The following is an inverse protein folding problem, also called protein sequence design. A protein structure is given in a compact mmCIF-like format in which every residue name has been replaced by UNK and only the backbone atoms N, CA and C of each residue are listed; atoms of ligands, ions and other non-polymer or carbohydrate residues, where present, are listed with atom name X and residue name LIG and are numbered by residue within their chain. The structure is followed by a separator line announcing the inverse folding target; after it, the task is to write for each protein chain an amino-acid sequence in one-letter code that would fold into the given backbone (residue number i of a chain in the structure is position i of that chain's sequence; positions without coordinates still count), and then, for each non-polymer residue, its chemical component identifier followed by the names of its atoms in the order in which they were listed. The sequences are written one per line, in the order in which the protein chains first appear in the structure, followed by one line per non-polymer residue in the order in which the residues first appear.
data_IF_699647160600
#
_entry.id   IF_699647160600
#
_cell.length_a   1.000
_cell.length_b   1.000
_cell.length_c   1.000
_cell.angle_alpha   90.00
_cell.angle_beta   90.00
_cell.angle_gamma   90.00
#
_symmetry.space_group_name_H-M   'P 1'
#
loop_
_entity.id
_entity.type
_entity.pdbx_description
1 polymer ?
#
# COMPACT_ATOMS: atom_id res chain seq x y z
N UNK A 1 4.67 -2.42 -34.21
CA UNK A 1 3.14 -3.02 -35.28
C UNK A 1 3.15 -4.51 -35.09
N UNK A 2 3.90 -4.69 -35.74
CA UNK A 2 3.38 -6.48 -36.10
C UNK A 2 3.69 -7.09 -35.04
N UNK A 3 4.18 -6.45 -33.96
CA UNK A 3 4.34 -7.80 -32.92
C UNK A 3 2.68 -7.74 -32.20
N UNK A 4 1.94 -7.03 -32.45
CA UNK A 4 0.93 -6.75 -32.10
C UNK A 4 -0.37 -7.66 -32.44
N UNK A 5 0.22 -7.99 -34.03
CA UNK A 5 -0.82 -8.87 -34.66
C UNK A 5 -1.25 -10.03 -34.71
N UNK A 6 -0.13 -11.29 -33.94
CA UNK A 6 -0.78 -12.58 -33.57
C UNK A 6 -1.06 -12.48 -32.24
N UNK A 7 -1.29 -11.72 -31.23
CA UNK A 7 -2.14 -11.87 -30.05
C UNK A 7 -3.81 -11.43 -30.79
N UNK A 8 -3.94 -10.83 -31.64
CA UNK A 8 -5.04 -10.30 -32.22
C UNK A 8 -5.61 -11.93 -32.87
N UNK A 9 -5.05 -12.10 -33.85
CA UNK A 9 -5.02 -13.61 -35.01
C UNK A 9 -5.75 -14.72 -33.81
N UNK A 10 -4.94 -14.90 -33.39
CA UNK A 10 -4.96 -15.90 -31.87
C UNK A 10 -6.01 -15.92 -31.41
N UNK A 11 -6.86 -14.93 -31.47
CA UNK A 11 -8.53 -15.10 -31.02
C UNK A 11 -9.47 -15.24 -32.16
N UNK A 12 -8.96 -14.68 -33.57
CA UNK A 12 -10.19 -15.42 -34.47
C UNK A 12 -10.69 -16.72 -34.65
N UNK A 13 -11.86 -17.25 -34.33
CA UNK A 13 -12.49 -18.45 -34.67
C UNK A 13 -12.14 -19.38 -36.21
N UNK A 14 -12.16 -18.42 -37.24
CA UNK A 14 -12.35 -18.69 -38.73
C UNK A 14 -11.71 -18.30 -39.29
N UNK A 15 -11.67 -18.60 -40.64
CA UNK A 15 -10.70 -18.16 -41.98
C UNK A 15 -11.26 -16.61 -42.12
N UNK A 16 -12.64 -16.51 -42.24
CA UNK A 16 -13.12 -15.56 -42.64
C UNK A 16 -12.90 -13.89 -41.74
N UNK A 17 -13.07 -14.50 -40.58
CA UNK A 17 -13.00 -13.66 -39.76
C UNK A 17 -11.49 -13.06 -39.26
N UNK A 18 -10.25 -14.05 -39.57
CA UNK A 18 -9.14 -13.48 -40.39
C UNK A 18 -8.86 -12.97 -41.30
N UNK A 19 -9.56 -13.10 -42.50
CA UNK A 19 -9.45 -12.15 -43.83
C UNK A 19 -9.75 -11.04 -43.59
N UNK A 20 -11.35 -10.69 -42.77
CA UNK A 20 -12.17 -9.48 -42.53
C UNK A 20 -10.77 -8.97 -41.82
N UNK A 21 -10.10 -9.32 -40.55
CA UNK A 21 -8.90 -8.50 -39.77
C UNK A 21 -7.94 -8.00 -40.83
N UNK A 22 -7.47 -8.81 -41.58
CA UNK A 22 -6.39 -8.69 -42.49
C UNK A 22 -6.42 -7.50 -43.49
N UNK A 23 -8.18 -7.38 -43.93
CA UNK A 23 -8.68 -6.63 -44.76
C UNK A 23 -8.98 -5.06 -44.22
N UNK A 24 -9.16 -4.83 -43.02
CA UNK A 24 -9.93 -3.56 -42.73
C UNK A 24 -9.18 -3.36 -40.92
N UNK A 25 -8.79 -3.86 -40.47
CA UNK A 25 -7.98 -3.47 -38.86
C UNK A 25 -6.78 -2.58 -39.26
N UNK A 26 -7.48 -1.52 -37.99
CA UNK A 26 -6.25 -0.19 -38.17
C UNK A 26 -5.18 -0.69 -37.92
N UNK A 27 -4.75 -1.82 -37.09
CA UNK A 27 -3.27 -2.18 -37.16
C UNK A 27 -2.60 -2.81 -38.34
N UNK A 28 -3.27 -3.49 -39.33
CA UNK A 28 -2.94 -3.75 -40.21
C UNK A 28 -2.71 -2.76 -41.33
N UNK A 29 -3.95 -1.74 -41.56
CA UNK A 29 -3.87 -0.85 -42.32
C UNK A 29 -2.27 0.56 -41.95
N UNK A 30 -2.46 0.58 -40.50
CA UNK A 30 -0.74 1.44 -40.62
C UNK A 30 0.20 1.03 -40.66
N UNK A 31 0.12 -0.30 -40.41
CA UNK A 31 1.21 -1.59 -41.10
C UNK A 31 1.24 -1.60 -42.45
N UNK A 32 0.49 -1.50 -43.45
CA UNK A 32 0.71 -1.39 -44.91
C UNK A 32 1.41 -0.13 -45.08
N UNK A 33 0.59 0.81 -44.50
CA UNK A 33 0.67 2.55 -44.71
C UNK A 33 2.35 2.97 -44.51
N UNK A 34 2.78 2.04 -43.07
CA UNK A 34 4.35 2.19 -43.15
C UNK A 34 5.32 1.30 -44.05
N UNK A 35 4.35 0.11 -44.59
CA UNK A 35 5.31 -0.25 -45.86
C UNK A 35 5.63 0.54 -47.04
N UNK A 36 4.20 1.65 -47.50
CA UNK A 36 4.58 2.20 -48.32
C UNK A 36 4.98 3.23 -48.26
N UNK A 37 5.21 3.70 -47.16
CA UNK A 37 6.53 5.06 -46.44
C UNK A 37 7.71 4.41 -47.18
N UNK A 38 7.76 3.86 -46.75
CA UNK A 38 9.07 2.76 -46.85
C UNK A 38 9.93 3.34 -48.19
N UNK A 39 8.71 2.50 -49.14
CA UNK A 39 9.13 2.35 -50.90
C UNK A 39 9.12 3.86 -51.21
N UNK A 40 8.26 4.71 -51.01
CA UNK A 40 8.11 6.02 -51.20
C UNK A 40 9.50 7.11 -50.54
N UNK A 41 10.46 6.48 -49.45
CA UNK A 41 11.56 6.90 -48.94
C UNK A 41 12.60 6.24 -49.58
N UNK A 42 12.29 4.76 -50.73
CA UNK A 42 13.57 4.28 -51.25
C UNK A 42 14.39 3.18 -50.57
N UNK A 43 13.58 2.98 -49.23
CA UNK A 43 13.99 1.71 -48.53
C UNK A 43 13.39 0.13 -48.98
N UNK A 44 13.42 0.21 -50.29
CA UNK A 44 12.91 -1.20 -50.56
C UNK A 44 12.74 -2.78 -50.45
N UNK A 45 14.59 -3.03 -49.34
CA UNK A 45 14.47 -4.37 -48.84
C UNK A 45 13.66 -3.85 -47.70
N UNK A 46 13.36 -3.25 -46.90
CA UNK A 46 13.01 -3.11 -45.60
C UNK A 46 11.31 -3.32 -45.69
N UNK A 47 10.70 -2.67 -46.82
CA UNK A 47 9.37 -2.31 -47.39
C UNK A 47 9.07 -3.77 -47.48
N UNK A 48 10.07 -4.95 -48.31
CA UNK A 48 9.43 -6.45 -48.66
C UNK A 48 9.64 -7.29 -47.96
N UNK A 49 10.53 -7.09 -46.21
CA UNK A 49 10.83 -7.45 -45.27
C UNK A 49 9.47 -7.81 -44.72
N UNK A 50 9.18 -6.31 -44.16
CA UNK A 50 7.50 -6.16 -43.36
C UNK A 50 6.66 -6.56 -43.91
N UNK A 51 6.43 -6.76 -45.39
CA UNK A 51 5.05 -7.04 -46.22
C UNK A 51 5.62 -9.00 -46.44
N UNK A 52 6.73 -9.37 -46.62
CA UNK A 52 6.91 -10.71 -46.33
C UNK A 52 6.34 -10.98 -44.94
N UNK A 53 6.76 -10.47 -43.80
CA UNK A 53 6.42 -10.90 -42.44
C UNK A 53 4.70 -10.40 -42.57
N UNK A 54 4.62 -9.75 -42.92
CA UNK A 54 2.93 -9.42 -42.39
C UNK A 54 2.07 -10.42 -43.35
N UNK A 55 2.58 -11.23 -44.62
CA UNK A 55 1.75 -12.29 -45.45
C UNK A 55 1.91 -13.03 -44.40
N UNK A 56 3.04 -14.28 -43.70
CA UNK A 56 3.80 -14.96 -43.32
C UNK A 56 2.39 -15.02 -41.97
N UNK A 57 2.52 -14.20 -41.38
CA UNK A 57 1.47 -13.93 -39.93
C UNK A 57 0.19 -14.72 -40.47
N UNK A 58 -0.08 -13.46 -41.60
CA UNK A 58 -2.02 -14.08 -41.97
C UNK A 58 -1.77 -16.09 -42.37
N UNK A 59 -0.89 -16.34 -43.14
CA UNK A 59 -0.85 -18.05 -43.64
C UNK A 59 -0.64 -18.92 -42.50
N UNK A 60 0.32 -17.78 -41.35
CA UNK A 60 0.44 -18.80 -40.16
C UNK A 60 -1.22 -18.84 -39.66
N UNK A 61 -1.90 -17.38 -39.52
CA UNK A 61 -3.38 -16.91 -38.12
C UNK A 61 -4.20 -18.37 -38.97
N UNK A 62 -4.16 -18.47 -40.99
CA UNK A 62 -5.01 -19.70 -41.47
C UNK A 62 -4.99 -20.81 -41.04
N UNK A 63 -3.60 -21.49 -41.09
CA UNK A 63 -3.43 -22.25 -40.27
C UNK A 63 -3.71 -22.89 -39.08
N UNK A 64 -3.47 -22.07 -38.26
CA UNK A 64 -3.95 -22.21 -36.80
C UNK A 64 -5.23 -21.86 -36.61
N UNK A 65 -5.71 -21.24 -37.42
CA UNK A 65 -7.58 -21.43 -37.30
C UNK A 65 -8.10 -22.46 -37.74
N UNK A 66 -7.27 -23.30 -39.20
CA UNK A 66 -7.36 -24.38 -39.52
C UNK A 66 -7.86 -25.52 -38.75
N UNK A 67 -6.20 -25.97 -38.30
CA UNK A 67 -5.92 -26.68 -37.35
C UNK A 67 -6.56 -27.05 -35.94
N UNK A 68 -6.90 -25.60 -35.30
CA UNK A 68 -8.11 -25.72 -34.15
C UNK A 68 -9.64 -25.86 -34.50
N UNK A 69 -9.86 -25.35 -36.16
CA UNK A 69 -11.47 -26.28 -36.54
C UNK A 69 -11.55 -27.59 -36.41
N UNK A 70 -9.99 -28.33 -37.18
CA UNK A 70 -10.31 -29.78 -37.37
C UNK A 70 -9.44 -30.75 -36.25
N UNK A 71 -9.30 -29.98 -35.18
CA UNK A 71 -9.44 -30.80 -33.58
C UNK A 71 -10.42 -30.88 -33.20
N UNK A 72 -11.47 -30.21 -33.57
CA UNK A 72 -12.97 -30.32 -32.68
C UNK A 72 -12.72 -29.74 -31.32
N UNK A 73 -12.22 -28.52 -31.04
CA UNK A 73 -11.83 -27.96 -29.86
C UNK A 73 -13.35 -27.04 -29.89
N UNK A 74 -14.62 -27.60 -30.12
CA UNK A 74 -15.81 -26.59 -29.48
C UNK A 74 -15.16 -26.56 -27.80
N UNK A 75 -14.58 -25.95 -27.09
CA UNK A 75 -15.03 -25.77 -25.89
C UNK A 75 -13.63 -26.45 -25.34
N UNK A 76 -13.53 -26.83 -23.88
CA UNK A 76 -12.21 -27.34 -23.28
C UNK A 76 -12.12 -28.69 -23.39
N UNK A 77 -12.41 -29.09 -24.76
CA UNK A 77 -11.81 -30.79 -25.13
C UNK A 77 -11.07 -30.66 -26.31
N UNK A 78 -10.52 -31.28 -26.26
CA UNK A 78 -9.30 -31.99 -27.47
C UNK A 78 -9.69 -33.34 -27.83
N UNK A 79 -9.98 -33.32 -29.34
CA UNK A 79 -10.12 -34.94 -30.09
C UNK A 79 -8.92 -35.53 -30.70
N UNK A 80 -8.25 -36.65 -30.35
CA UNK A 80 -6.93 -37.49 -30.98
C UNK A 80 -8.06 -38.94 -31.22
N UNK A 81 -8.01 -39.05 -32.81
CA UNK A 81 -8.89 -39.76 -33.32
C UNK A 81 -10.53 -39.82 -32.63
N UNK A 82 -11.19 -40.67 -32.49
CA UNK A 82 -12.33 -41.07 -31.84
C UNK A 82 -12.22 -40.70 -30.58
N UNK A 83 -11.38 -40.67 -29.75
CA UNK A 83 -11.45 -40.41 -28.58
C UNK A 83 -11.73 -38.52 -28.34
N UNK A 84 -12.05 -38.21 -26.98
CA UNK A 84 -12.24 -36.76 -26.63
C UNK A 84 -11.36 -37.55 -25.52
N UNK A 85 -10.81 -35.96 -25.19
CA UNK A 85 -10.34 -35.53 -23.81
C UNK A 85 -10.52 -33.78 -23.01
N UNK A 86 -10.65 -33.91 -21.73
CA UNK A 86 -10.68 -32.81 -20.80
C UNK A 86 -8.82 -31.84 -21.28
N UNK A 87 -9.38 -30.54 -21.91
CA UNK A 87 -8.16 -29.47 -21.48
C UNK A 87 -8.22 -28.75 -20.73
N UNK A 88 -7.42 -28.46 -20.04
CA UNK A 88 -6.65 -27.27 -18.87
C UNK A 88 -6.23 -26.07 -19.93
N UNK A 89 -6.56 -25.10 -19.62
CA UNK A 89 -5.80 -23.58 -20.49
C UNK A 89 -5.60 -23.34 -20.16
N UNK A 90 -5.68 -23.32 -18.45
CA UNK A 90 -4.70 -22.26 -17.68
C UNK A 90 -3.69 -22.47 -17.86
N UNK A 91 -2.47 -21.67 -17.58
CA UNK A 91 -0.99 -21.78 -17.41
C UNK A 91 -0.81 -22.33 -15.81
N UNK A 92 0.65 -22.84 -16.03
CA UNK A 92 0.74 -23.67 -14.94
C UNK A 92 1.69 -22.45 -14.14
N UNK A 93 1.02 -21.96 -13.39
CA UNK A 93 1.71 -20.68 -12.67
C UNK A 93 1.65 -20.68 -11.22
N UNK A 94 3.12 -20.62 -10.79
CA UNK A 94 3.14 -21.03 -8.97
C UNK A 94 2.67 -19.67 -8.58
N UNK A 95 1.76 -20.05 -7.52
CA UNK A 95 1.20 -18.78 -6.66
C UNK A 95 1.64 -19.13 -5.19
N UNK A 96 1.82 -18.54 -4.32
CA UNK A 96 2.16 -18.07 -2.60
C UNK A 96 0.82 -18.05 -2.05
N UNK A 97 0.84 -19.06 -0.91
CA UNK A 97 -0.77 -19.13 0.10
C UNK A 97 -0.13 -18.65 1.72
N UNK A 98 -0.33 -18.05 2.01
CA UNK A 98 -0.22 -17.92 3.36
C UNK A 98 -0.97 -19.41 4.39
N UNK A 99 -0.42 -19.66 5.11
CA UNK A 99 -0.89 -20.87 5.88
C UNK A 99 -0.33 -20.76 7.63
N UNK A 100 -0.49 -21.79 8.00
CA UNK A 100 -0.37 -21.59 10.06
C UNK A 100 1.08 -21.91 10.10
N UNK A 101 1.79 -23.02 8.97
CA UNK A 101 2.98 -23.29 9.70
C UNK A 101 3.68 -22.17 8.35
N UNK A 102 3.56 -21.24 7.92
CA UNK A 102 4.11 -20.21 7.00
C UNK A 102 3.63 -20.26 5.66
N UNK A 103 4.46 -20.19 4.53
CA UNK A 103 4.39 -19.71 3.20
C UNK A 103 3.82 -21.31 2.66
N UNK A 104 3.04 -21.29 1.82
CA UNK A 104 2.56 -22.40 0.73
C UNK A 104 2.82 -22.37 -0.52
N UNK A 105 3.57 -22.74 -1.53
CA UNK A 105 3.72 -22.94 -3.10
C UNK A 105 2.30 -23.67 -3.46
N UNK A 106 1.74 -23.05 -4.11
CA UNK A 106 0.68 -23.98 -5.28
C UNK A 106 0.78 -23.81 -6.74
N UNK A 107 0.89 -24.97 -7.21
CA UNK A 107 0.86 -24.63 -9.09
C UNK A 107 -0.94 -24.46 -9.42
N UNK A 108 -1.21 -23.17 -9.75
CA UNK A 108 -2.38 -23.34 -10.39
C UNK A 108 -3.40 -24.22 -11.08
N UNK A 109 -4.12 -25.08 -11.06
CA UNK A 109 -4.76 -26.15 -11.95
C UNK A 109 -4.38 -27.37 -11.65
N UNK A 110 -3.55 -28.06 -9.86
CA UNK A 110 -2.45 -28.66 -9.76
C UNK A 110 -2.83 -28.99 -8.36
N UNK A 111 -3.19 -30.49 -8.31
CA UNK A 111 -3.06 -30.72 -6.49
C UNK A 111 -1.70 -30.38 -5.75
N UNK A 112 -0.62 -29.88 -7.06
CA UNK A 112 0.53 -29.84 -6.07
C UNK A 112 0.42 -28.37 -5.08
N UNK A 113 1.17 -28.72 -4.12
CA UNK A 113 1.59 -27.74 -2.84
C UNK A 113 2.67 -28.15 -2.36
N UNK A 114 3.30 -27.56 -1.79
CA UNK A 114 4.78 -27.04 -1.28
C UNK A 114 4.91 -26.62 -0.17
N UNK A 115 5.00 -27.06 1.32
CA UNK A 115 5.19 -26.19 2.04
C UNK A 115 6.88 -25.48 2.19
N UNK A 116 6.97 -24.01 1.87
CA UNK A 116 8.16 -23.46 1.96
C UNK A 116 9.10 -23.21 3.34
N UNK A 117 9.94 -23.23 3.61
CA UNK A 117 11.10 -22.98 4.48
C UNK A 117 11.83 -21.21 4.07
N UNK A 118 11.13 -20.59 4.12
CA UNK A 118 11.74 -19.11 4.03
C UNK A 118 11.54 -18.14 5.42
N UNK A 119 12.61 -18.60 6.31
CA UNK A 119 12.98 -17.85 7.46
C UNK A 119 13.01 -16.13 7.41
N UNK A 120 13.37 -15.53 6.61
CA UNK A 120 13.65 -14.40 5.69
C UNK A 120 12.25 -13.64 5.33
N UNK A 121 11.04 -14.35 5.13
CA UNK A 121 9.85 -14.34 4.77
C UNK A 121 8.88 -14.27 6.35
N UNK A 122 8.98 -15.10 7.01
CA UNK A 122 8.61 -14.70 8.04
C UNK A 122 8.26 -13.55 8.61
N UNK A 123 9.23 -12.22 8.84
CA UNK A 123 9.11 -11.21 9.16
C UNK A 123 8.21 -10.41 8.87
N UNK A 124 8.04 -11.05 7.51
CA UNK A 124 6.53 -9.84 6.44
C UNK A 124 5.64 -10.45 6.73
N UNK A 125 5.22 -11.44 7.82
CA UNK A 125 4.28 -11.98 7.81
C UNK A 125 2.64 -11.00 7.76
N UNK A 126 2.57 -9.86 8.91
CA UNK A 126 1.58 -9.06 7.94
C UNK A 126 1.21 -8.22 6.90
N UNK A 127 2.15 -8.54 5.93
CA UNK A 127 1.86 -7.95 4.57
C UNK A 127 1.68 -9.04 3.77
N UNK A 128 1.46 -10.61 4.35
CA UNK A 128 1.47 -11.82 2.97
C UNK A 128 0.33 -11.77 2.55
N UNK A 129 -0.68 -11.04 3.02
CA UNK A 129 -2.17 -11.34 2.24
C UNK A 129 -2.57 -9.74 1.62
N UNK A 130 -1.61 -8.89 1.94
CA UNK A 130 -1.65 -7.42 1.03
C UNK A 130 -1.66 -7.58 0.06
N UNK A 131 -2.50 -6.44 -1.36
CA UNK A 131 -2.27 -6.87 -1.99
C UNK A 131 -1.63 -5.92 -3.22
N UNK A 132 -1.84 -4.03 -2.60
CA UNK A 132 -1.61 -2.96 -2.76
C UNK A 132 -1.06 -2.31 -1.76
N UNK A 133 0.08 -1.27 -2.66
CA UNK A 133 1.10 -0.65 -1.80
C UNK A 133 0.33 0.45 -1.07
N UNK A 134 -0.88 0.75 -1.33
CA UNK A 134 -1.81 1.77 -0.98
C UNK A 134 -3.17 1.42 -0.18
N UNK A 135 -2.74 0.22 0.27
CA UNK A 135 -4.45 -0.62 0.54
C UNK A 135 -3.34 -1.21 1.84
N UNK A 136 -4.06 -1.16 3.10
CA UNK A 136 -3.79 -2.76 3.85
C UNK A 136 -5.47 -2.36 5.05
N UNK A 137 -5.61 -3.24 6.02
CA UNK A 137 -6.93 -3.18 7.19
C UNK A 137 -7.10 -1.61 7.99
N UNK A 138 -5.83 -1.25 8.10
CA UNK A 138 -5.94 0.05 8.49
C UNK A 138 -5.90 1.38 7.61
N UNK A 139 -5.32 1.30 6.59
CA UNK A 139 -5.09 2.41 5.69
C UNK A 139 -5.75 2.20 4.11
N UNK A 140 -6.71 2.97 4.01
CA UNK A 140 -7.42 3.05 2.73
C UNK A 140 -7.08 3.70 1.65
N UNK A 141 -6.76 3.56 0.24
CA UNK A 141 -6.37 3.86 -0.67
C UNK A 141 -6.61 5.29 -0.80
N UNK A 142 -7.84 6.10 -0.58
CA UNK A 142 -7.99 7.16 -0.71
C UNK A 142 -6.87 8.38 0.78
N UNK A 143 -7.19 7.61 1.83
CA UNK A 143 -6.20 8.01 2.69
C UNK A 143 -4.72 8.09 2.48
N UNK A 144 -4.55 6.82 1.93
CA UNK A 144 -3.06 7.10 1.37
C UNK A 144 -2.36 8.03 0.46
N UNK A 145 -3.37 8.39 -1.02
CA UNK A 145 -3.62 9.21 -1.61
C UNK A 145 -3.78 10.69 -0.76
N UNK A 146 -4.54 10.83 -0.10
CA UNK A 146 -4.35 12.34 0.39
C UNK A 146 -3.37 12.20 1.70
N UNK A 147 -2.47 11.30 2.71
CA UNK A 147 -1.53 11.48 3.07
C UNK A 147 -0.05 11.75 2.38
N UNK A 148 -0.23 11.61 0.95
CA UNK A 148 1.28 11.24 0.23
C UNK A 148 0.67 13.37 -0.48
N UNK A 149 -0.20 13.70 -0.63
CA UNK A 149 -0.50 15.35 -0.95
C UNK A 149 -0.34 16.11 0.45
N UNK A 150 -0.73 15.27 1.71
CA UNK A 150 -0.49 16.21 3.00
C UNK A 150 0.80 16.68 3.38
N UNK A 151 1.48 15.17 2.90
CA UNK A 151 2.83 15.51 2.79
C UNK A 151 3.91 16.23 2.20
N UNK A 152 3.62 15.89 1.15
CA UNK A 152 4.16 16.74 0.23
C UNK A 152 3.85 18.23 0.21
N UNK A 153 2.68 18.82 0.48
CA UNK A 153 2.66 20.01 0.76
C UNK A 153 2.66 20.17 2.54
N UNK A 154 3.41 19.56 3.09
CA UNK A 154 3.42 19.56 4.12
C UNK A 154 2.22 20.56 5.11
N UNK A 155 1.37 19.71 4.66
CA UNK A 155 0.32 20.98 5.62
C UNK A 155 -0.56 21.66 4.68
N UNK A 156 0.34 22.19 3.86
CA UNK A 156 -0.45 23.50 3.23
C UNK A 156 0.03 23.47 1.38
N UNK A 157 -1.27 23.68 0.70
CA UNK A 157 -1.77 23.50 -0.40
C UNK A 157 -1.00 24.93 -1.52
N UNK A 158 -0.63 24.13 -2.07
CA UNK A 158 0.13 25.60 -2.98
C UNK A 158 -0.90 26.21 -3.57
N UNK A 159 -0.49 27.69 -3.80
CA UNK A 159 -0.69 28.52 -3.23
C UNK A 159 -2.00 28.93 -4.77
N UNK A 160 -1.68 28.32 -5.81
CA UNK A 160 -3.21 28.63 -6.49
C UNK A 160 -4.32 27.79 -6.08
N UNK A 161 -4.50 27.05 -5.25
CA UNK A 161 -5.35 26.05 -4.53
C UNK A 161 -6.18 27.22 -3.88
N UNK A 162 -7.16 28.22 -4.04
CA UNK A 162 -7.63 29.38 -3.29
C UNK A 162 -8.29 28.90 -1.90
N UNK A 163 -9.17 27.71 -2.17
CA UNK A 163 -9.92 27.06 -1.12
C UNK A 163 -9.78 25.42 -0.54
N UNK A 164 -9.79 25.03 0.68
CA UNK A 164 -10.12 23.95 1.35
C UNK A 164 -10.97 23.24 1.17
N UNK A 165 -11.98 23.24 -0.03
CA UNK A 165 -12.89 22.32 -0.51
C UNK A 165 -12.04 20.94 -1.26
N UNK A 166 -13.31 19.90 -1.19
CA UNK A 166 -12.95 18.94 -2.14
C UNK A 166 -12.44 19.33 -3.43
N UNK A 167 -13.87 20.25 -3.92
CA UNK A 167 -13.89 20.37 -5.47
C UNK A 167 -12.49 20.83 -6.01
N UNK A 168 -11.74 22.10 -5.24
CA UNK A 168 -10.65 22.92 -5.36
C UNK A 168 -9.07 21.89 -5.86
N UNK A 169 -9.92 20.80 -4.36
CA UNK A 169 -8.57 19.61 -4.66
C UNK A 169 -8.29 18.61 -5.55
N UNK A 170 -9.75 18.36 -5.60
CA UNK A 170 -10.02 17.05 -6.65
C UNK A 170 -8.80 17.39 -7.75
N UNK A 171 -8.60 17.91 -8.70
CA UNK A 171 -7.40 18.22 -9.97
C UNK A 171 -6.23 17.32 -9.51
N UNK A 172 -5.67 18.05 -8.47
CA UNK A 172 -4.16 17.70 -7.85
C UNK A 172 -4.60 16.03 -7.36
N UNK A 173 -5.19 15.85 -6.70
CA UNK A 173 -5.76 13.91 -6.13
C UNK A 173 -5.59 13.62 -7.33
N UNK A 174 -6.72 13.51 -8.52
CA UNK A 174 -6.61 12.91 -9.48
C UNK A 174 -5.55 12.47 -10.74
N UNK A 175 -4.47 13.95 -10.52
CA UNK A 175 -3.42 13.58 -11.06
C UNK A 175 -2.31 12.64 -10.16
N UNK A 176 -2.70 13.18 -8.98
CA UNK A 176 -2.19 11.90 -8.34
C UNK A 176 -2.35 10.61 -8.35
N UNK A 177 -3.32 9.99 -8.17
CA UNK A 177 -3.50 9.00 -8.70
C UNK A 177 -3.43 8.31 -10.18
N UNK A 178 -3.49 8.93 -10.69
CA UNK A 178 -3.08 8.76 -12.48
C UNK A 178 -1.72 8.88 -12.39
N UNK A 179 -0.64 9.16 -11.55
CA UNK A 179 0.63 9.17 -11.52
C UNK A 179 1.15 7.82 -10.91
N UNK A 180 0.20 7.20 -10.65
CA UNK A 180 0.23 5.87 -9.94
C UNK A 180 -0.70 4.23 -10.50
N UNK A 181 -0.54 3.73 -11.12
CA UNK A 181 -1.90 2.99 -12.23
C UNK A 181 -1.37 1.63 -11.64
N UNK A 182 -0.25 1.26 -10.58
CA UNK A 182 0.00 0.22 -9.99
C UNK A 182 -1.03 0.06 -8.71
N UNK A 183 -1.34 1.29 -8.69
CA UNK A 183 -2.18 1.23 -7.10
C UNK A 183 -3.39 0.91 -7.06
N UNK A 184 -4.15 0.99 -8.40
CA UNK A 184 -5.29 0.49 -8.75
C UNK A 184 -6.71 1.35 -7.54
N UNK A 185 -6.60 2.77 -8.69
CA UNK A 185 -7.44 3.52 -8.16
C UNK A 185 -8.82 3.34 -9.21
N UNK A 186 -9.27 3.70 -8.39
CA UNK A 186 -10.95 3.29 -9.22
C UNK A 186 -11.29 5.18 -9.61
N UNK A 187 -11.51 5.72 -10.78
CA UNK A 187 -11.35 6.80 -11.15
C UNK A 187 -13.34 7.54 -10.40
N UNK A 188 -13.10 8.59 -9.76
CA UNK A 188 -14.58 9.19 -9.02
C UNK A 188 -15.22 8.55 -8.05
N UNK A 189 -14.02 7.15 -7.54
CA UNK A 189 -14.31 6.90 -6.05
C UNK A 189 -13.66 7.13 -5.19
N UNK A 190 -11.92 6.59 -5.39
CA UNK A 190 -11.02 7.24 -4.67
C UNK A 190 -10.06 8.10 -4.51
N UNK A 191 -10.59 9.11 -5.53
CA UNK A 191 -9.76 10.83 -5.89
C UNK A 191 -11.07 11.30 -5.49
N UNK A 192 -12.50 11.29 -4.88
CA UNK A 192 -13.49 11.82 -4.36
C UNK A 192 -13.23 11.77 -2.94
N UNK A 193 -12.95 10.36 -3.01
CA UNK A 193 -12.96 10.36 -1.06
C UNK A 193 -11.62 11.14 -0.68
N UNK A 194 -10.50 10.77 -1.45
CA UNK A 194 -9.22 11.45 -1.01
C UNK A 194 -9.52 13.05 -0.77
N UNK A 195 -9.88 13.52 -1.94
CA UNK A 195 -10.43 15.04 -2.36
C UNK A 195 -10.78 15.76 -0.94
N UNK A 196 -12.09 14.90 -0.31
CA UNK A 196 -12.50 14.88 1.06
C UNK A 196 -11.80 14.95 2.56
N UNK A 197 -11.08 13.51 2.05
CA UNK A 197 -9.72 13.28 3.17
C UNK A 197 -9.08 14.73 3.51
N UNK A 198 -8.37 15.28 1.94
CA UNK A 198 -7.26 15.96 2.21
C UNK A 198 -8.04 17.26 2.73
N UNK A 199 -9.33 17.59 1.96
CA UNK A 199 -10.06 19.03 2.88
C UNK A 199 -10.02 18.74 4.01
N UNK A 200 -10.14 17.92 4.98
CA UNK A 200 -10.26 17.90 6.39
C UNK A 200 -9.21 17.88 6.63
N UNK A 201 -8.28 16.93 6.63
CA UNK A 201 -7.10 17.43 6.86
C UNK A 201 -6.07 18.79 6.44
N UNK A 202 -6.26 19.13 5.67
CA UNK A 202 -5.61 20.54 5.97
C UNK A 202 -6.29 21.67 6.53
N UNK A 203 -7.80 21.49 6.52
CA UNK A 203 -8.57 22.33 7.61
C UNK A 203 -8.33 21.84 9.07
N UNK A 204 -7.76 21.13 9.46
CA UNK A 204 -7.25 20.23 10.81
C UNK A 204 -6.28 20.98 11.04
N UNK A 205 -5.13 20.92 10.14
CA UNK A 205 -3.80 21.25 10.12
C UNK A 205 -3.67 22.80 10.23
N UNK A 206 -4.91 23.88 9.54
CA UNK A 206 -4.61 25.25 10.03
C UNK A 206 -4.48 26.22 11.48
N UNK A 207 -5.07 24.99 12.12
CA UNK A 207 -5.61 25.23 13.86
C UNK A 207 -5.00 24.43 14.80
N UNK A 208 -4.74 23.10 14.32
CA UNK A 208 -4.46 22.40 15.29
C UNK A 208 -3.16 22.73 16.23
N UNK A 209 -2.48 23.63 15.70
CA UNK A 209 -0.81 24.31 16.22
C UNK A 209 -0.18 23.11 16.40
N UNK A 210 0.49 23.36 17.98
CA UNK A 210 0.93 21.96 18.20
C UNK A 210 0.41 20.56 18.64
N UNK A 211 -0.86 20.45 18.58
CA UNK A 211 -1.64 19.70 18.90
C UNK A 211 -2.13 18.83 17.97
N UNK A 212 -1.17 18.78 16.24
CA UNK A 212 -1.27 17.85 15.63
C UNK A 212 -0.41 17.14 15.65
N UNK A 213 1.10 17.07 16.56
CA UNK A 213 1.58 15.98 17.07
C UNK A 213 0.98 15.05 17.71
N UNK A 214 0.99 13.84 17.38
CA UNK A 214 0.00 12.54 18.21
C UNK A 214 0.27 12.82 19.55
N UNK A 215 -0.67 12.48 19.98
CA UNK A 215 -1.05 12.37 21.49
C UNK A 215 0.08 11.55 22.24
N UNK A 216 0.70 10.18 22.12
CA UNK A 216 1.63 9.62 22.08
C UNK A 216 3.24 10.20 22.14
N UNK A 217 3.60 10.83 21.05
CA UNK A 217 4.19 11.75 21.08
C UNK A 217 4.89 12.98 22.05
N UNK A 218 3.49 13.56 22.15
CA UNK A 218 3.60 15.10 22.96
C UNK A 218 3.69 14.33 24.40
N UNK A 219 3.28 13.32 24.83
CA UNK A 219 3.46 12.62 26.18
C UNK A 219 4.36 12.26 26.41
N UNK A 220 5.36 11.24 25.65
CA UNK A 220 6.84 11.08 25.51
C UNK A 220 8.28 12.63 25.93
N UNK A 221 7.52 13.96 24.84
CA UNK A 221 8.23 14.69 24.62
C UNK A 221 8.38 15.44 26.14
N UNK A 222 6.80 15.42 26.64
CA UNK A 222 6.85 16.26 27.88
C UNK A 222 7.45 15.49 28.71
N UNK A 223 7.48 13.93 29.10
CA UNK A 223 7.86 13.19 29.76
C UNK A 223 9.49 12.93 30.05
N UNK A 224 9.91 13.11 28.74
CA UNK A 224 11.49 13.25 28.34
C UNK A 224 12.61 14.69 28.98
N UNK A 225 11.46 15.86 29.01
CA UNK A 225 11.87 17.05 28.98
C UNK A 225 11.62 17.46 30.60
N UNK A 226 10.63 16.57 31.11
CA UNK A 226 10.81 16.87 32.78
C UNK A 226 11.22 15.72 33.21
N UNK A 227 12.09 14.80 32.93
CA UNK A 227 13.09 14.03 33.43
C UNK A 227 14.75 14.74 33.52
N UNK A 228 14.57 15.54 32.97
CA UNK A 228 15.79 16.13 32.47
C UNK A 228 16.12 16.84 33.79
N UNK A 229 17.39 17.07 34.23
CA UNK A 229 17.64 18.07 35.42
C UNK A 229 17.20 19.32 35.19
N UNK A 230 16.75 19.90 36.74
CA UNK A 230 16.30 21.47 36.40
C UNK A 230 17.54 22.55 35.58
N UNK A 231 18.73 22.07 35.76
CA UNK A 231 19.86 22.83 35.57
C UNK A 231 19.72 22.22 33.92
N UNK A 232 19.48 21.48 33.31
CA UNK A 232 19.20 21.25 32.12
C UNK A 232 18.39 21.41 30.84
N UNK A 233 17.62 21.67 31.42
CA UNK A 233 16.29 21.91 30.94
C UNK A 233 16.43 23.39 30.02
N UNK A 234 16.92 24.36 30.86
CA UNK A 234 17.05 25.29 29.70
C UNK A 234 18.02 25.56 28.85
N UNK A 235 19.10 24.45 28.89
CA UNK A 235 20.04 24.41 27.62
C UNK A 235 19.55 23.19 26.83
N UNK A 236 18.72 22.63 27.02
CA UNK A 236 17.76 21.53 26.34
C UNK A 236 16.64 22.41 25.58
N UNK A 237 15.91 23.05 26.01
CA UNK A 237 15.08 24.33 25.50
C UNK A 237 15.81 25.28 24.72
N UNK A 238 16.98 25.85 24.67
CA UNK A 238 17.89 26.79 23.80
C UNK A 238 18.04 26.11 22.32
N UNK A 239 18.46 24.60 22.78
CA UNK A 239 18.97 23.55 21.59
C UNK A 239 17.68 23.41 20.94
N UNK A 240 16.45 22.92 21.70
CA UNK A 240 14.90 22.67 20.60
C UNK A 240 14.77 24.04 19.96
N UNK A 241 15.10 25.80 20.54
CA UNK A 241 14.56 26.72 19.76
C UNK A 241 15.53 26.78 18.80
N UNK A 242 16.76 26.63 18.84
CA UNK A 242 18.06 26.58 17.51
C UNK A 242 17.71 25.95 16.45
N UNK A 243 17.67 25.04 16.45
CA UNK A 243 16.79 23.45 16.04
C UNK A 243 15.59 24.00 15.04
N UNK A 244 14.18 24.79 15.57
CA UNK A 244 12.90 25.46 15.58
C UNK A 244 13.67 26.61 14.04
N UNK A 245 14.59 27.68 14.83
CA UNK A 245 15.23 28.46 13.73
C UNK A 245 16.00 27.62 12.80
N UNK A 246 16.69 26.76 12.94
CA UNK A 246 17.21 26.59 11.70
C UNK A 246 16.10 25.84 10.63
N UNK A 247 15.26 25.37 11.23
CA UNK A 247 14.12 24.70 10.60
C UNK A 247 12.92 26.06 9.12
N UNK A 248 13.01 26.92 10.66
CA UNK A 248 11.96 28.41 9.58
C UNK A 248 13.27 28.88 8.13
N UNK A 249 14.10 29.09 8.95
CA UNK A 249 14.79 29.65 7.43
C UNK A 249 15.87 29.05 6.98
N UNK A 250 16.41 27.82 7.09
CA UNK A 250 17.15 26.85 6.06
C UNK A 250 16.61 26.19 5.33
N UNK A 251 14.99 25.89 5.53
CA UNK A 251 14.01 25.11 4.71
C UNK A 251 14.47 24.04 4.61
N UNK A 252 14.97 23.12 5.50
CA UNK A 252 15.49 21.72 5.56
C UNK A 252 14.98 21.16 7.14
N UNK A 253 14.50 20.03 7.17
CA UNK A 253 14.19 19.54 8.59
C UNK A 253 15.57 19.21 8.82
N UNK A 254 15.57 20.15 10.20
CA UNK A 254 16.80 19.96 10.87
C UNK A 254 17.68 18.53 11.56
N UNK A 255 18.33 18.10 11.12
CA UNK A 255 18.96 16.70 11.91
C UNK A 255 18.72 16.74 12.91
N UNK A 256 17.53 15.50 13.73
CA UNK A 256 17.25 15.44 15.19
C UNK A 256 19.05 14.83 15.86
N UNK A 257 19.15 15.85 17.07
CA UNK A 257 20.23 14.80 17.59
C UNK A 257 20.09 13.16 18.52
N UNK A 258 20.99 12.71 17.31
CA UNK A 258 21.01 11.24 17.86
C UNK A 258 20.77 10.70 19.65
N UNK A 259 22.00 11.45 20.37
CA UNK A 259 21.44 11.62 21.78
C UNK A 259 19.83 11.80 21.98
N UNK A 260 19.43 12.99 21.62
CA UNK A 260 17.80 12.64 21.83
C UNK A 260 16.92 11.47 21.34
N UNK A 261 17.24 10.85 20.07
CA UNK A 261 16.89 9.90 19.69
C UNK A 261 16.65 8.70 20.30
N UNK A 262 17.86 8.66 21.22
CA UNK A 262 18.49 7.37 21.98
C UNK A 262 17.77 7.63 23.95
N UNK A 263 17.64 8.88 24.07
CA UNK A 263 16.82 9.17 25.22
C UNK A 263 15.56 9.06 25.18
N UNK A 264 15.29 9.68 23.88
CA UNK A 264 13.35 9.27 24.05
C UNK A 264 12.81 7.89 23.84
N UNK A 265 13.70 6.82 22.79
CA UNK A 265 13.17 5.98 22.19
C UNK A 265 13.30 5.03 24.00
N UNK A 266 14.82 4.76 24.87
CA UNK A 266 14.48 4.44 26.16
C UNK A 266 13.55 4.73 26.97
N UNK A 267 12.85 6.04 26.80
CA UNK A 267 11.90 6.29 27.48
C UNK A 267 10.38 6.02 27.47
N UNK A 268 10.34 5.95 25.78
CA UNK A 268 8.82 5.26 25.30
C UNK A 268 9.03 3.87 25.63
N UNK A 269 10.18 3.01 25.72
CA UNK A 269 10.29 1.41 26.17
C UNK A 269 9.81 1.47 27.98
N UNK A 270 10.04 2.43 28.70
CA UNK A 270 10.18 2.74 30.38
C UNK A 270 8.34 2.83 30.56
N UNK A 271 7.54 3.90 29.22
CA UNK A 271 6.85 4.54 29.82
C UNK A 271 5.24 3.53 29.15
N UNK A 272 5.98 1.96 28.39
CA UNK A 272 5.39 0.82 27.68
C UNK A 272 4.87 1.74 26.78
N UNK A 273 5.09 2.79 26.05
CA UNK A 273 4.53 3.15 24.63
C UNK A 273 4.86 2.70 23.12
N UNK A 274 3.95 2.24 22.30
CA UNK A 274 4.12 1.96 20.92
C UNK A 274 5.02 2.59 20.06
N UNK A 275 5.55 1.42 19.16
CA UNK A 275 6.31 2.08 17.44
C UNK A 275 7.50 3.47 18.38
N UNK A 276 8.81 2.71 19.56
CA UNK A 276 9.01 3.53 20.35
C UNK A 276 10.64 4.35 19.29
N UNK A 277 11.06 3.64 18.37
CA UNK A 277 11.86 4.69 17.51
C UNK A 277 11.18 6.09 16.32
N UNK A 278 9.97 5.54 15.67
CA UNK A 278 8.87 6.71 14.86
C UNK A 278 8.25 7.40 16.07
N UNK A 279 8.48 7.37 17.13
CA UNK A 279 7.60 8.12 18.20
C UNK A 279 8.69 8.75 19.23
N UNK A 280 9.87 8.48 18.98
CA UNK A 280 11.11 9.24 19.77
C UNK A 280 11.60 10.25 18.51
N UNK A 281 11.17 10.11 17.03
CA UNK A 281 11.26 11.25 15.76
C UNK A 281 10.14 12.13 16.06
N UNK A 282 9.02 12.00 16.47
CA UNK A 282 7.87 12.55 16.37
C UNK A 282 7.71 13.64 18.11
N UNK A 283 8.37 12.50 19.28
CA UNK A 283 8.74 13.81 19.92
C UNK A 283 9.74 14.79 19.98
N UNK A 284 10.84 14.22 19.64
CA UNK A 284 11.77 15.19 19.60
C UNK A 284 11.54 16.51 18.45
N UNK A 285 10.81 16.41 17.44
CA UNK A 285 10.09 17.12 16.50
C UNK A 285 9.10 17.95 17.21
N UNK A 286 8.12 17.67 18.07
CA UNK A 286 7.65 18.36 19.02
C UNK A 286 7.80 19.08 19.99
N UNK A 287 9.16 18.53 20.52
CA UNK A 287 9.99 19.57 21.42
C UNK A 287 10.72 20.96 20.50
N UNK A 288 11.37 20.46 19.53
CA UNK A 288 11.63 21.60 19.01
C UNK A 288 10.31 22.56 18.43
N UNK A 289 9.24 21.99 17.82
CA UNK A 289 8.02 23.32 18.12
C UNK A 289 7.74 23.78 19.26
N UNK A 290 8.00 23.02 20.16
CA UNK A 290 7.47 23.65 21.70
C UNK A 290 8.06 24.99 21.87
N UNK A 291 9.50 24.58 21.99
CA UNK A 291 10.62 25.59 22.70
C UNK A 291 11.16 26.52 21.04
N UNK A 292 10.51 26.56 20.42
CA UNK A 292 10.65 27.23 19.00
C UNK A 292 9.91 28.63 19.14
N UNK A 293 8.69 28.24 19.94
CA UNK A 293 7.47 29.66 20.51
C UNK A 293 8.38 30.57 21.64
N UNK A 294 8.08 31.46 21.62
CA UNK A 294 8.56 32.31 22.55
C UNK A 294 7.86 32.38 24.11
N UNK A 295 6.74 32.26 24.03
CA UNK A 295 6.21 31.51 25.40
C UNK A 295 5.92 29.93 25.18
N UNK A 296 6.76 29.37 25.59
CA UNK A 296 7.11 27.48 25.53
C UNK A 296 5.90 27.24 26.26
N UNK A 297 4.64 26.54 25.92
CA UNK A 297 3.91 26.00 26.28
C UNK A 297 3.61 24.72 25.85
N UNK A 298 3.63 23.46 26.98
CA UNK A 298 3.25 22.26 25.97
C UNK A 298 1.75 22.08 25.67
N UNK A 299 1.04 21.99 24.89
CA UNK A 299 -0.67 21.96 24.25
C UNK A 299 -1.28 20.67 25.29
N UNK A 300 -2.69 21.09 25.61
CA UNK A 300 -3.54 20.12 26.39
C UNK A 300 -4.57 20.36 25.71
N UNK A 301 -5.32 18.79 25.17
CA UNK A 301 -6.32 18.88 24.56
C UNK A 301 -7.35 19.01 25.86
N UNK A 302 -8.87 19.93 25.33
CA UNK A 302 -10.15 20.15 26.41
C UNK A 302 -10.52 18.81 27.12
N UNK A 303 -10.78 17.98 26.36
CA UNK A 303 -11.02 16.52 26.99
C UNK A 303 -9.86 15.97 28.45
N UNK A 304 -8.45 16.23 27.49
CA UNK A 304 -7.72 15.43 28.88
C UNK A 304 -7.50 16.47 29.91
N UNK A 305 -7.67 17.73 29.62
CA UNK A 305 -7.66 19.11 30.92
C UNK A 305 -8.80 18.76 31.76
N UNK A 306 -10.24 18.30 31.66
CA UNK A 306 -11.24 18.40 31.65
C UNK A 306 -11.23 16.50 32.52
N UNK A 307 -10.46 15.84 31.76
CA UNK A 307 -10.46 14.63 32.39
C UNK A 307 -8.93 14.53 33.89
N UNK A 308 -8.02 15.70 33.28
CA UNK A 308 -7.10 15.23 34.50
C UNK A 308 -7.89 16.64 35.91
N UNK A 309 -8.38 17.66 35.78
CA UNK A 309 -9.28 18.00 36.34
C UNK A 309 -10.27 17.33 37.54
N UNK A 310 -10.55 16.32 36.81
CA UNK A 310 -12.01 15.29 37.33
C UNK A 310 -11.28 13.92 38.43
N UNK A 311 -9.98 13.97 37.80
CA UNK A 311 -9.49 12.89 38.74
C UNK A 311 -8.44 13.49 39.68
N UNK A 312 -7.86 14.89 39.58
CA UNK A 312 -7.98 15.63 40.67
C UNK A 312 -8.49 15.68 41.78
N UNK A 313 -9.48 15.69 41.36
CA UNK A 313 -11.14 16.36 42.16
C UNK A 313 -11.43 15.56 43.20
N UNK A 314 -11.13 13.93 42.08
CA UNK A 314 -11.02 12.55 42.92
C UNK A 314 -10.57 11.94 43.85
N UNK A 315 -9.18 12.76 43.89
CA UNK A 315 -8.07 11.94 44.26
C UNK A 315 -7.86 12.60 45.87
N UNK A 316 -7.66 11.51 46.74
CA UNK A 316 -7.01 12.08 48.10
C UNK A 316 -5.79 12.84 47.90
N UNK A 317 -5.28 13.71 49.02
CA UNK A 317 -4.05 14.34 48.62
C UNK A 317 -2.92 12.78 48.95
N UNK A 318 -3.10 12.32 49.75
CA UNK A 318 -2.26 11.44 50.04
C UNK A 318 -1.73 10.34 49.16
N UNK A 319 -2.93 9.81 47.75
CA UNK A 319 -2.86 9.36 47.08
C UNK A 319 -2.04 9.70 45.95
N UNK A 320 -2.24 11.18 45.46
CA UNK A 320 -1.43 11.57 44.79
C UNK A 320 0.34 12.21 45.06
N UNK A 321 0.52 11.73 45.97
CA UNK A 321 1.74 11.45 46.78
C UNK A 321 2.51 10.73 46.01
N UNK A 322 2.05 8.94 45.76
CA UNK A 322 2.51 8.39 45.05
C UNK A 322 2.69 8.45 43.30
N UNK A 323 2.29 9.85 43.00
CA UNK A 323 2.67 9.85 41.64
C UNK A 323 4.13 10.65 41.66
N UNK A 324 4.24 11.47 42.78
CA UNK A 324 5.68 12.48 42.98
C UNK A 324 6.23 11.65 43.47
N UNK A 325 6.59 9.95 44.33
CA UNK A 325 7.44 9.45 45.24
C UNK A 325 8.61 8.67 43.50
N UNK A 326 9.38 9.21 43.97
CA UNK A 326 11.22 8.82 43.46
C UNK A 326 11.14 7.54 43.59
N UNK A 327 11.13 7.12 44.71
CA UNK A 327 11.25 5.77 44.94
C UNK A 327 10.62 4.56 43.78
N UNK A 328 9.59 4.91 43.09
CA UNK A 328 9.07 4.28 42.02
C UNK A 328 9.73 4.69 40.76
N UNK A 329 9.60 3.40 40.21
CA UNK A 329 10.46 4.06 38.74
C UNK A 329 9.31 4.90 38.02
N UNK A 330 9.45 5.54 36.84
CA UNK A 330 9.01 6.76 35.52
C UNK A 330 7.76 6.01 35.39
N UNK A 331 8.05 4.69 34.73
CA UNK A 331 7.32 3.79 33.92
C UNK A 331 5.94 3.48 34.70
N UNK A 332 6.42 3.29 36.25
CA UNK A 332 5.61 2.30 37.15
C UNK A 332 4.26 3.78 37.53
N UNK A 333 5.11 5.07 38.13
CA UNK A 333 4.02 6.31 38.20
C UNK A 333 3.06 6.36 37.00
N UNK A 334 4.09 6.66 35.98
CA UNK A 334 2.62 6.42 35.07
C UNK A 334 1.78 5.87 34.48
N UNK A 335 2.10 4.34 34.58
CA UNK A 335 1.07 3.13 34.26
C UNK A 335 -0.25 3.65 35.81
N UNK A 336 0.11 4.20 37.17
CA UNK A 336 -0.59 4.33 38.28
C UNK A 336 -1.74 5.82 37.93
N UNK A 337 -0.95 6.56 36.91
CA UNK A 337 -1.78 7.56 36.58
C UNK A 337 -2.34 7.88 35.67
N UNK A 338 -2.32 6.71 34.90
CA UNK A 338 -3.13 6.10 33.71
C UNK A 338 -4.20 5.39 34.09
N UNK A 339 -3.36 4.18 35.03
CA UNK A 339 -4.95 4.05 36.00
C UNK A 339 -6.13 4.26 35.98
N UNK A 340 -5.48 5.85 37.32
CA UNK A 340 -6.88 6.25 37.35
C UNK A 340 -7.36 7.17 36.03
N UNK A 341 -6.95 7.56 35.36
CA UNK A 341 -7.51 8.17 34.46
C UNK A 341 -8.11 7.21 33.46
N UNK A 342 -8.08 5.79 33.50
CA UNK A 342 -8.85 4.57 32.88
C UNK A 342 -10.11 4.73 33.76
N UNK A 343 -9.63 4.52 35.19
CA UNK A 343 -11.26 4.52 36.06
C UNK A 343 -12.24 5.50 36.00
N UNK A 344 -11.73 6.59 36.40
CA UNK A 344 -12.29 7.65 36.19
C UNK A 344 -13.13 8.14 34.85
N UNK A 345 -12.48 8.15 33.84
CA UNK A 345 -12.64 8.27 31.95
C UNK A 345 -12.78 7.53 31.66
N UNK A 346 -14.21 6.46 31.49
CA UNK A 346 -14.39 4.95 31.11
C UNK A 346 -14.53 4.97 29.09
N UNK A 347 -15.62 6.29 28.96
CA UNK A 347 -15.61 6.83 27.97
C UNK A 347 -14.53 7.13 27.11
N UNK A 348 -13.60 8.20 27.78
CA UNK A 348 -12.28 8.83 27.50
C UNK A 348 -11.06 7.60 26.25
N UNK A 349 -10.92 8.20 25.31
CA UNK A 349 -10.27 7.46 24.58
C UNK A 349 -9.12 6.90 24.70
N UNK A 350 -7.91 5.85 24.73
CA UNK A 350 -6.22 5.48 25.71
C UNK A 350 -5.93 7.00 25.27
N UNK A 351 -5.83 7.87 24.41
CA UNK A 351 -5.19 9.23 23.73
C UNK A 351 -5.50 9.73 24.91
N UNK A 352 -7.08 10.19 25.09
CA UNK A 352 -7.31 11.26 26.26
C UNK A 352 -6.40 11.00 27.81
N UNK A 353 -6.63 9.50 28.22
CA UNK A 353 -6.09 9.20 29.18
C UNK A 353 -4.51 9.44 29.45
N UNK A 354 -4.21 8.81 28.22
CA UNK A 354 -2.11 9.28 28.21
C UNK A 354 -2.01 10.40 28.86
N UNK A 355 -2.75 11.73 27.95
CA UNK A 355 -2.46 13.11 28.05
C UNK A 355 -2.47 13.39 29.23
N UNK A 356 -3.86 13.41 29.86
CA UNK A 356 -4.45 13.38 31.21
C UNK A 356 -3.45 12.93 31.87
N UNK A 357 -2.97 11.12 32.10
CA UNK A 357 -1.97 10.97 32.59
C UNK A 357 -0.75 11.77 32.89
N UNK A 358 0.05 12.10 31.73
CA UNK A 358 0.85 12.93 31.47
C UNK A 358 0.82 14.39 32.20
N UNK A 359 -0.62 15.06 32.11
CA UNK A 359 -0.57 16.14 32.78
C UNK A 359 -0.63 16.12 34.42
N UNK A 360 -0.99 14.81 34.92
CA UNK A 360 -0.59 14.65 36.73
C UNK A 360 0.42 14.25 37.10
N UNK A 361 1.49 13.84 36.12
CA UNK A 361 2.31 13.41 36.73
C UNK A 361 3.47 15.02 36.79
N UNK A 362 3.44 15.46 35.65
CA UNK A 362 4.81 16.36 35.43
C UNK A 362 4.41 17.79 35.35
N UNK A 363 4.68 18.25 35.94
CA UNK A 363 4.70 19.81 36.64
C UNK A 363 4.97 21.15 35.41
N UNK A 364 4.82 21.22 33.93
CA UNK A 364 5.07 21.76 32.93
C UNK A 364 4.19 23.02 33.09
N UNK A 365 4.54 23.81 32.19
CA UNK A 365 3.33 24.92 31.19
C UNK A 365 2.96 24.31 30.33
N UNK A 366 1.91 24.51 30.33
CA UNK A 366 0.16 24.22 29.29
C UNK A 366 -0.24 25.13 29.15
N UNK A 367 -0.78 24.76 27.86
CA UNK A 367 -2.08 25.71 27.19
C UNK A 367 -2.82 24.83 26.62
N UNK A 368 -4.67 25.16 27.19
CA UNK A 368 -5.54 24.55 26.63
C UNK A 368 -6.06 25.15 25.93
N UNK A 369 -6.07 24.02 24.82
CA UNK A 369 -5.98 24.24 23.23
C UNK A 369 -7.22 23.91 22.87
N UNK A 370 -8.35 24.89 22.59
CA UNK A 370 -9.82 24.44 22.12
C UNK A 370 -10.26 24.46 20.32
N UNK A 371 -9.85 23.30 20.17
CA UNK A 371 -9.75 22.99 19.02
C UNK A 371 -10.56 21.42 18.19
N UNK A 372 -10.84 21.75 17.28
CA UNK A 372 -11.73 20.30 16.87
C UNK A 372 -10.47 19.41 15.64
N UNK A 373 -10.25 18.36 15.95
CA UNK A 373 -9.21 17.85 15.06
C UNK A 373 -9.89 16.56 14.81
N UNK A 374 -10.46 16.42 14.44
CA UNK A 374 -11.60 14.82 14.13
C UNK A 374 -12.72 15.73 13.25
N UNK A 375 -12.96 15.30 12.81
CA UNK A 375 -14.33 15.38 11.48
C UNK A 375 -14.78 14.05 11.13
N UNK A 376 -16.15 13.64 10.78
CA UNK A 376 -16.95 12.84 10.08
C UNK A 376 -17.12 13.12 8.75
N UNK A 377 -16.60 12.36 7.90
CA UNK A 377 -16.71 12.78 6.78
C UNK A 377 -18.49 11.85 6.21
N UNK A 378 -18.92 12.28 5.35
CA UNK A 378 -20.30 11.71 5.11
C UNK A 378 -20.31 11.44 3.65
N UNK A 379 -20.93 10.44 2.83
CA UNK A 379 -20.90 10.28 1.68
C UNK A 379 -19.31 9.49 0.53
N UNK A 380 -18.60 9.17 1.67
CA UNK A 380 -17.39 7.72 1.12
C UNK A 380 -18.26 6.93 0.05
N UNK A 381 -17.29 7.01 -0.92
CA UNK A 381 -17.69 5.89 -2.03
C UNK A 381 -16.95 4.86 -2.39
N UNK A 382 -15.63 4.75 -1.67
CA UNK A 382 -14.83 3.68 -1.35
C UNK A 382 -15.72 2.33 -0.62
N UNK A 383 -14.85 1.34 -0.92
CA UNK A 383 -15.06 -0.15 -0.03
C UNK A 383 -13.83 -0.27 0.64
N UNK A 384 -14.14 0.04 2.13
CA UNK A 384 -12.75 -0.06 3.56
C UNK A 384 -13.37 -0.63 4.35
N UNK A 385 -12.56 -1.55 5.35
CA UNK A 385 -13.31 -1.33 6.93
C UNK A 385 -13.40 -0.60 8.00
N UNK A 386 -13.12 0.60 7.30
CA UNK A 386 -13.21 2.01 8.41
C UNK A 386 -13.72 3.02 7.78
N UNK A 387 -14.57 2.29 6.43
CA UNK A 387 -15.90 3.40 6.05
C UNK A 387 -17.03 2.63 6.45
N UNK A 388 -18.06 3.01 7.39
CA UNK A 388 -18.89 2.70 8.14
C UNK A 388 -20.39 3.40 7.72
N UNK A 389 -21.18 2.31 6.95
CA UNK A 389 -22.50 3.45 6.32
C UNK A 389 -22.06 4.43 5.64
N UNK A 390 -20.94 4.75 4.67
CA UNK A 390 -20.73 5.71 4.33
C UNK A 390 -20.26 6.78 4.31
N UNK A 391 -19.49 6.51 5.93
CA UNK A 391 -18.69 7.20 6.86
C UNK A 391 -17.50 7.26 6.94
N UNK A 392 -17.06 7.95 7.34
CA UNK A 392 -15.12 8.05 7.58
C UNK A 392 -14.97 9.20 8.77
N UNK A 393 -14.70 8.92 9.92
CA UNK A 393 -13.80 9.68 10.87
C UNK A 393 -12.71 9.89 10.64
N UNK A 394 -12.04 11.20 10.15
CA UNK A 394 -10.58 11.35 9.88
C UNK A 394 -10.19 12.38 11.52
N UNK A 395 -9.10 12.06 12.05
CA UNK A 395 -8.45 13.02 13.28
C UNK A 395 -7.40 13.18 12.73
N UNK A 396 -6.87 14.58 12.70
CA UNK A 396 -5.55 14.52 12.12
C UNK A 396 -4.18 13.97 12.99
N UNK A 397 -4.25 14.15 14.12
CA UNK A 397 -3.16 13.10 15.02
C UNK A 397 -3.32 11.74 14.80
N UNK A 398 -4.70 11.11 14.76
CA UNK A 398 -4.38 10.13 14.63
C UNK A 398 -4.01 9.53 13.40
N UNK A 399 -4.87 10.39 12.13
CA UNK A 399 -4.46 10.23 11.16
C UNK A 399 -2.75 10.27 10.53
N UNK A 400 -2.06 11.00 10.96
CA UNK A 400 -0.87 11.03 10.63
C UNK A 400 0.19 9.69 11.31
N UNK A 401 -0.29 9.50 12.65
CA UNK A 401 0.72 8.70 13.11
C UNK A 401 0.36 7.12 12.38
N UNK A 402 -0.44 6.83 12.33
CA UNK A 402 -1.30 5.07 11.43
C UNK A 402 -0.54 5.67 10.33
N UNK A 403 -0.43 6.52 9.67
CA UNK A 403 -0.13 6.43 8.33
C UNK A 403 1.58 7.09 8.04
N UNK A 404 1.79 7.71 9.29
CA UNK A 404 3.38 7.53 9.15
C UNK A 404 4.00 5.76 9.78
N UNK A 405 3.88 5.27 10.66
CA UNK A 405 3.60 3.87 11.10
C UNK A 405 3.74 2.83 9.40
N UNK A 406 2.19 3.30 9.10
CA UNK A 406 2.29 2.74 7.73
C UNK A 406 3.31 2.81 6.97
N UNK A 407 3.90 4.39 6.43
CA UNK A 407 4.80 4.45 5.03
C UNK A 407 6.34 4.16 5.48
N UNK A 408 6.57 3.97 7.18
CA UNK A 408 7.72 3.35 7.61
C UNK A 408 8.24 2.43 8.22
N UNK A 409 7.32 1.77 8.30
CA UNK A 409 7.02 0.04 8.75
C UNK A 409 6.27 -0.65 7.96
N UNK A 410 5.00 -0.45 7.63
CA UNK A 410 4.51 -1.64 6.55
C UNK A 410 5.05 -1.25 5.20
N UNK A 411 5.18 -0.24 4.93
CA UNK A 411 4.86 -0.30 3.23
C UNK A 411 6.91 -0.51 2.47
N UNK A 412 7.79 -0.55 3.22
CA UNK A 412 9.00 -0.85 3.50
C UNK A 412 9.05 -2.09 3.72
N UNK A 413 8.55 -2.89 4.34
CA UNK A 413 7.55 -4.23 4.43
C UNK A 413 7.51 -5.17 2.62
N UNK A 414 5.92 -3.93 2.81
CA UNK A 414 5.38 -5.03 1.61
C UNK A 414 6.36 -4.70 0.33
N UNK A 415 7.11 -4.07 0.35
CA UNK A 415 8.03 -4.00 -0.81
C UNK A 415 9.23 -4.79 -0.97
N UNK A 416 9.97 -4.68 0.11
CA UNK A 416 10.52 -5.65 0.28
C UNK A 416 9.90 -7.15 0.55
N UNK A 417 8.61 -7.80 0.79
CA UNK A 417 8.43 -9.12 0.86
C UNK A 417 7.99 -8.86 -0.88
N UNK A 418 7.09 -7.82 -1.53
CA UNK A 418 6.76 -8.34 -3.14
C UNK A 418 8.26 -8.41 -3.95
N UNK A 419 9.39 -7.69 -3.63
CA UNK A 419 10.51 -8.23 -4.26
C UNK A 419 11.47 -9.41 -3.94
N UNK A 420 11.13 -10.13 -2.73
CA UNK A 420 11.41 -11.39 -2.25
C UNK A 420 10.23 -12.47 -2.71
N UNK A 421 9.35 -11.89 -3.47
CA UNK A 421 8.21 -13.05 -3.55
C UNK A 421 8.71 -13.25 -5.07
N UNK A 422 8.22 -11.96 -5.77
CA UNK A 422 8.97 -11.90 -6.81
C UNK A 422 10.40 -13.29 -7.61
N UNK A 423 11.29 -13.09 -6.91
CA UNK A 423 12.68 -13.89 -7.17
C UNK A 423 12.74 -15.05 -6.49
N UNK A 424 11.84 -15.40 -5.31
CA UNK A 424 11.43 -17.25 -4.76
C UNK A 424 10.84 -17.54 -6.26
N UNK A 425 9.37 -17.16 -6.87
CA UNK A 425 8.52 -17.85 -7.31
C UNK A 425 9.12 -17.51 -8.90
N UNK A 426 10.18 -17.03 -9.03
CA UNK A 426 11.14 -17.33 -10.45
C UNK A 426 11.77 -18.57 -10.14
N UNK A 427 12.89 -18.54 -8.90
CA UNK A 427 12.94 -19.69 -8.43
C UNK A 427 12.36 -21.13 -8.65
N UNK A 428 10.98 -20.89 -8.43
CA UNK A 428 10.52 -22.18 -8.21
C UNK A 428 9.47 -22.77 -9.31
N UNK A 429 9.37 -21.99 -10.72
CA UNK A 429 9.42 -21.92 -11.93
C UNK A 429 10.46 -22.82 -12.56
N UNK A 430 11.56 -22.15 -12.34
CA UNK A 430 12.92 -22.83 -12.69
C UNK A 430 12.80 -24.28 -12.70
N UNK A 431 12.91 -24.32 -10.77
CA UNK A 431 12.84 -25.71 -10.24
C UNK A 431 11.98 -26.74 -10.75
N UNK A 432 10.54 -26.06 -10.62
CA UNK A 432 9.76 -27.04 -11.66
C UNK A 432 9.89 -27.23 -12.96
N UNK A 433 10.58 -26.42 -13.49
CA UNK A 433 11.08 -26.65 -15.21
C UNK A 433 9.66 -26.37 -16.21
N UNK A 434 8.53 -25.21 -15.45
CA UNK A 434 7.43 -24.66 -16.13
C UNK A 434 7.36 -24.62 -17.05
N UNK A 435 8.61 -23.82 -17.88
CA UNK A 435 8.67 -23.73 -19.22
C UNK A 435 8.72 -25.06 -19.95
N UNK A 436 8.97 -26.42 -19.33
CA UNK A 436 9.06 -27.81 -20.02
C UNK A 436 6.79 -27.79 -20.65
N UNK A 437 6.59 -26.97 -19.73
CA UNK A 437 4.88 -27.74 -20.01
C UNK A 437 4.15 -26.30 -20.79
N UNK A 438 4.72 -25.43 -21.02
CA UNK A 438 4.54 -24.43 -21.99
C UNK A 438 4.18 -24.86 -23.61
N UNK A 439 3.09 -25.03 -24.41
CA UNK A 439 2.91 -25.47 -25.24
C UNK A 439 3.67 -24.69 -26.90
N UNK A 440 4.90 -25.04 -27.44
CA UNK A 440 5.34 -24.62 -27.86
C UNK A 440 5.01 -24.82 -29.30
N UNK A 441 4.05 -23.68 -30.78
CA UNK A 441 4.13 -23.82 -32.00
C UNK A 441 5.48 -24.90 -32.63
N UNK A 442 4.99 -25.90 -33.24
CA UNK A 442 6.40 -26.82 -33.51
C UNK A 442 6.00 -25.44 -34.96
N UNK A 443 7.73 -24.84 -35.70
CA UNK A 443 7.50 -24.53 -36.52
C UNK A 443 7.92 -25.63 -37.51
N UNK A 444 6.91 -25.72 -38.50
CA UNK A 444 6.79 -26.56 -39.88
C UNK A 444 6.24 -27.26 -39.58
N UNK A 445 5.66 -27.80 -38.74
CA UNK A 445 4.84 -28.53 -38.31
C UNK A 445 3.55 -28.69 -39.37
N UNK A 446 3.17 -29.48 -40.36
CA UNK A 446 2.28 -29.74 -41.13
C UNK A 446 1.36 -30.97 -41.10
N UNK A 447 0.00 -30.75 -40.14
CA UNK A 447 -1.07 -32.19 -40.36
C UNK A 447 -1.13 -32.57 -41.97
N UNK A 448 -0.97 -34.11 -41.58
CA UNK A 448 -0.74 -35.12 -43.12
C UNK A 448 -1.98 -35.96 -42.57
N UNK A 449 -2.34 -36.85 -43.78
CA UNK A 449 -3.17 -38.14 -43.42
C UNK A 449 -2.76 -39.11 -42.82
N UNK A 450 -1.30 -39.42 -42.40
CA UNK A 450 -0.62 -40.02 -41.98
C UNK A 450 -0.88 -39.81 -40.08
N UNK A 451 -0.41 -38.71 -40.06
CA UNK A 451 -0.68 -38.35 -38.45
C UNK A 451 -2.14 -38.61 -37.79
N UNK A 452 -3.09 -37.83 -38.88
CA UNK A 452 -4.52 -37.64 -38.88
C UNK A 452 -5.56 -39.19 -38.90
N UNK A 453 -5.11 -40.06 -39.43
CA UNK A 453 -5.76 -41.54 -40.03
C UNK A 453 -4.92 -43.18 -39.45
N UNK A 454 -4.11 -42.40 -39.21
CA UNK A 454 -3.14 -43.66 -38.09
C UNK A 454 -2.49 -42.66 -36.18
N UNK A 455 -1.50 -42.01 -36.59
CA UNK A 455 -0.67 -41.71 -34.98
C UNK A 455 -2.15 -41.32 -34.03
N UNK A 456 -2.23 -40.07 -34.51
CA UNK A 456 -4.05 -39.41 -33.37
C UNK A 456 -4.46 -40.45 -33.07
N UNK A 457 -5.57 -41.53 -33.65
CA UNK A 457 -6.35 -42.34 -33.48
C UNK A 457 -5.70 -43.83 -32.46
N UNK A 458 -4.00 -43.73 -32.34
CA UNK A 458 -3.13 -44.78 -31.89
C UNK A 458 -2.88 -44.11 -30.54
N UNK A 459 -2.39 -42.85 -30.36
CA UNK A 459 -2.16 -42.19 -29.66
C UNK A 459 -3.44 -41.86 -28.66
N UNK A 460 -4.33 -41.70 -29.03
CA UNK A 460 -6.04 -41.16 -28.29
C UNK A 460 -6.47 -42.41 -28.02
N UNK A 461 -6.09 -43.62 -28.35
CA UNK A 461 -6.76 -44.66 -27.46
C UNK A 461 -6.17 -45.54 -26.65
N UNK A 462 -4.32 -45.10 -26.84
CA UNK A 462 -3.60 -45.68 -25.65
C UNK A 462 -3.78 -44.50 -24.33
N UNK A 463 -3.72 -43.32 -24.69
CA UNK A 463 -4.35 -42.16 -23.78
C UNK A 463 -6.22 -42.43 -23.05
N UNK A 464 -6.80 -42.75 -23.77
CA UNK A 464 -8.00 -44.08 -23.43
C UNK A 464 -7.79 -44.51 -22.09
N UNK A 465 -7.07 -45.29 -22.07
CA UNK A 465 -6.72 -46.51 -21.45
C UNK A 465 -5.83 -45.72 -20.06
N UNK A 466 -5.21 -44.76 -20.51
CA UNK A 466 -4.32 -44.00 -19.06
C UNK A 466 -5.15 -43.09 -18.52
N UNK A 467 -6.02 -42.26 -18.70
CA UNK A 467 -6.34 -41.37 -17.95
C UNK A 467 -7.84 -41.29 -18.75
N UNK A 468 -8.90 -41.98 -19.30
CA UNK A 468 -10.46 -41.77 -19.42
C UNK A 468 -10.48 -40.64 -20.78
N UNK A 469 -11.91 -40.85 -21.15
CA UNK A 469 -12.08 -39.78 -22.04
C UNK A 469 -13.16 -39.00 -21.47
N UNK A 470 -14.01 -38.05 -22.20
CA UNK A 470 -14.94 -37.14 -21.91
C UNK A 470 -16.21 -37.82 -22.59
N UNK A 471 -17.19 -38.23 -22.46
CA UNK A 471 -17.74 -39.38 -23.15
C UNK A 471 -18.00 -40.27 -22.34
#
# INVERSE_FOLDING_TARGET
ILDGVPRRVGRLTDGEAIHAFFAADTLVERARHQIDQLRELGENVAADELASRLQALKEAGLRDARDRSELGTSGDSLALGAQRFSIERQALEPVLLPGPEGLQLQLAGTDYRRQLQWPEAERFREVWTQLLVSENADVYRAEYLAALLFEQWQGQPPADIGTLDAEALLPAVAAAAQARPAEDYQRGVHDHDAAQILAALLSQARHAGLLSAPVPARVLAQAWFASQLHSKRGALARQAAGLAWLAQHEGARADLPASWLTGLSTLAEELALADGALLAEAAARHLIEVHGQSDARFPQSPAAADLQAAVLAALPRELAEALQDPALALGERFALAFGWCQALGTNASVEVRQEAACALLFELPRERVNVELQTELSGMRGEHRRIVDGQLVVALPAFQQRLQHYRKVVEPDFRAFARLRHERLALAQRELALEQFRPKPLAGFVRNRLIDELYLPLIGNNLAKQIGTVG
#
